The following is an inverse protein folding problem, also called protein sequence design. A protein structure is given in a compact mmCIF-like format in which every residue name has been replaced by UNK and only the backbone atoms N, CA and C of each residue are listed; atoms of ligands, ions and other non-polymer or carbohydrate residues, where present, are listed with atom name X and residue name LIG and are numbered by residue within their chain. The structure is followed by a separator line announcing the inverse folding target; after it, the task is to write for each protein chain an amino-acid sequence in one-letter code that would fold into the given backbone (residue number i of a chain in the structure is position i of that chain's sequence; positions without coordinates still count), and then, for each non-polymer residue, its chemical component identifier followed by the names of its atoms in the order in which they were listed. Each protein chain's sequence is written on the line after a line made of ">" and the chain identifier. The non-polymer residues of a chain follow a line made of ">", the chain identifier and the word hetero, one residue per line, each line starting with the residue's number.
data_IF_067889086861
#
_entry.id   IF_067889086861
#
_cell.length_a   1.000
_cell.length_b   1.000
_cell.length_c   1.000
_cell.angle_alpha   90.00
_cell.angle_beta   90.00
_cell.angle_gamma   90.00
#
_symmetry.space_group_name_H-M   'P 1'
#
loop_
_entity.id
_entity.type
_entity.pdbx_description
1 polymer ?
#
# COMPACT_ATOMS: atom_id res chain seq x y z
N UNK A 1 -10.91 11.87 -1.58
CA UNK A 1 -10.35 11.08 -0.64
C UNK A 1 -9.25 11.38 -0.36
N UNK A 2 -8.22 11.36 -1.41
CA UNK A 2 -6.71 10.91 -1.07
C UNK A 2 -6.04 12.66 -1.59
N UNK A 3 -7.09 13.67 -1.86
CA UNK A 3 -6.68 15.07 -1.90
C UNK A 3 -6.51 15.49 -0.66
N UNK A 4 -7.85 15.43 -0.24
CA UNK A 4 -8.58 15.76 1.41
C UNK A 4 -7.53 15.14 2.70
N UNK A 5 -7.01 13.90 2.20
CA UNK A 5 -5.84 13.71 3.28
C UNK A 5 -4.85 13.72 3.17
N UNK A 6 -4.22 14.51 1.85
CA UNK A 6 -2.94 15.24 1.87
C UNK A 6 -2.87 16.57 2.96
N UNK A 7 -3.66 17.45 3.08
CA UNK A 7 -4.10 18.58 3.77
C UNK A 7 -3.49 18.30 5.05
N UNK A 8 -4.38 16.48 5.29
CA UNK A 8 -4.06 16.42 7.17
C UNK A 8 -2.74 15.44 7.28
N UNK A 9 -2.30 15.16 6.89
CA UNK A 9 -0.99 14.25 7.27
C UNK A 9 0.06 14.62 6.40
N UNK A 10 1.38 14.52 6.86
CA UNK A 10 2.56 14.32 6.29
C UNK A 10 3.17 13.51 5.04
N UNK A 11 2.39 12.43 5.31
CA UNK A 11 2.46 11.36 3.63
C UNK A 11 1.38 10.42 3.83
N UNK A 12 0.89 10.40 2.30
CA UNK A 12 -0.28 9.58 1.93
C UNK A 12 0.10 9.10 0.76
N UNK A 13 -0.17 7.73 1.02
CA UNK A 13 -0.29 6.86 -0.23
C UNK A 13 -1.25 5.70 -0.27
N UNK A 14 -1.06 5.60 -1.38
CA UNK A 14 -2.33 4.42 -2.18
C UNK A 14 -1.58 2.70 -2.60
N UNK A 15 -2.02 2.28 -1.53
CA UNK A 15 -1.88 0.92 -1.99
C UNK A 15 -3.12 0.29 -3.19
N UNK A 16 -2.97 -1.16 -3.27
CA UNK A 16 -3.51 -2.52 -3.90
C UNK A 16 -2.96 -3.53 -3.76
N UNK A 17 -4.54 -4.26 -3.46
CA UNK A 17 -4.22 -6.05 -3.79
C UNK A 17 -4.96 -6.91 -4.33
N UNK A 18 -4.22 -7.60 -4.87
CA UNK A 18 -5.51 -8.67 -5.74
C UNK A 18 -6.56 -9.18 -4.54
N UNK A 19 -7.68 -9.24 -4.57
CA UNK A 19 -8.96 -9.77 -3.62
C UNK A 19 -10.30 -10.44 -4.66
N UNK A 20 -10.05 -11.52 -4.92
CA UNK A 20 -10.72 -12.43 -5.90
C UNK A 20 -12.02 -12.08 -5.64
N UNK A 21 -12.91 -11.92 -4.59
CA UNK A 21 -14.16 -11.63 -4.07
C UNK A 21 -14.49 -10.13 -3.93
N UNK A 22 -13.73 -9.65 -4.13
CA UNK A 22 -13.69 -8.05 -4.29
C UNK A 22 -14.49 -7.72 -5.52
N UNK A 23 -15.23 -6.61 -5.60
CA UNK A 23 -15.68 -6.28 -7.39
C UNK A 23 -14.43 -5.68 -7.66
N UNK A 24 -14.50 -6.18 -9.06
CA UNK A 24 -13.39 -6.07 -10.07
C UNK A 24 -11.78 -6.83 -9.82
N UNK A 25 -12.29 -7.38 -8.63
CA UNK A 25 -10.33 -8.61 -8.26
C UNK A 25 -9.57 -8.03 -7.47
N UNK A 26 -9.82 -6.76 -7.20
CA UNK A 26 -8.98 -5.72 -6.42
C UNK A 26 -9.46 -4.88 -5.77
N UNK A 27 -8.55 -4.58 -4.15
CA UNK A 27 -9.02 -4.07 -3.10
C UNK A 27 -7.89 -2.77 -3.17
N UNK A 28 -8.18 -1.46 -2.87
CA UNK A 28 -7.54 -0.33 -2.43
C UNK A 28 -7.79 0.38 -0.98
N UNK A 29 -6.08 0.25 -0.46
CA UNK A 29 -5.99 0.84 0.52
C UNK A 29 -5.18 2.10 0.52
N UNK A 30 -5.96 3.24 1.65
CA UNK A 30 -5.65 4.58 1.53
C UNK A 30 -4.46 4.85 3.11
N UNK A 31 -2.97 5.12 2.85
CA UNK A 31 -2.15 4.53 4.03
C UNK A 31 -1.82 6.44 4.48
N UNK A 32 -1.92 7.09 5.41
CA UNK A 32 -1.78 7.96 5.75
C UNK A 32 -0.76 7.83 7.05
N UNK A 33 0.09 9.00 7.29
CA UNK A 33 1.21 8.79 8.26
C UNK A 33 1.30 10.80 8.86
N UNK A 34 1.53 10.77 9.95
CA UNK A 34 1.33 12.37 10.55
C UNK A 34 2.93 12.57 10.85
N UNK A 35 3.63 11.41 10.62
CA UNK A 35 5.62 11.87 9.92
C UNK A 35 5.58 11.48 8.59
N UNK A 36 6.96 12.16 8.15
CA UNK A 36 7.23 12.09 7.19
C UNK A 36 8.03 10.69 6.82
N UNK A 37 7.68 9.58 7.42
CA UNK A 37 7.78 8.46 6.91
C UNK A 37 7.51 7.36 5.47
N UNK A 38 8.42 7.32 5.20
CA UNK A 38 7.84 6.09 4.05
C UNK A 38 7.23 4.80 4.02
N UNK A 39 6.05 5.02 4.13
CA UNK A 39 5.30 4.15 4.26
C UNK A 39 5.19 2.81 3.10
N UNK A 40 5.98 3.09 1.53
CA UNK A 40 5.95 2.46 1.01
C UNK A 40 7.46 1.31 1.14
N UNK A 41 8.18 1.61 1.71
CA UNK A 41 9.18 0.80 2.16
C UNK A 41 8.60 0.51 3.80
N UNK A 42 8.28 -1.05 3.97
CA UNK A 42 8.21 -1.66 5.77
C UNK A 42 9.35 -1.22 6.26
N UNK A 43 9.43 -0.62 7.45
CA UNK A 43 10.28 -0.25 8.68
C UNK A 43 10.34 -1.29 8.96
N UNK A 44 9.99 -2.51 9.25
CA UNK A 44 10.34 -4.31 9.98
C UNK A 44 10.14 -4.99 8.50
N UNK A 45 11.51 -5.59 8.10
CA UNK A 45 11.78 -6.86 7.08
C UNK A 45 11.44 -7.77 7.63
N UNK A 46 10.40 -8.68 6.84
CA UNK A 46 10.25 -9.64 7.34
C UNK A 46 10.92 -10.66 6.95
N UNK A 47 11.92 -11.85 7.81
CA UNK A 47 12.38 -12.91 7.34
C UNK A 47 11.36 -13.98 6.95
N UNK A 48 11.95 -14.97 5.87
CA UNK A 48 11.55 -16.41 5.78
C UNK A 48 11.07 -17.40 7.06
N UNK A 49 11.53 -17.25 7.93
CA UNK A 49 11.19 -17.84 9.39
C UNK A 49 10.37 -17.17 9.62
N UNK A 50 10.04 -15.64 9.92
CA UNK A 50 8.88 -14.81 10.65
C UNK A 50 7.73 -15.29 9.66
N UNK A 51 7.69 -15.37 8.36
CA UNK A 51 6.72 -15.41 7.87
C UNK A 51 5.97 -17.23 7.65
N UNK A 52 7.01 -17.61 8.10
CA UNK A 52 6.49 -19.28 8.36
C UNK A 52 5.82 -18.91 9.50
N UNK A 53 6.78 -18.45 10.38
CA UNK A 53 6.35 -18.56 12.11
C UNK A 53 4.59 -17.90 11.99
N UNK A 54 4.88 -16.67 11.62
CA UNK A 54 3.37 -15.85 11.31
C UNK A 54 2.17 -16.72 10.62
N UNK A 55 2.12 -17.77 9.63
CA UNK A 55 0.95 -18.34 8.75
C UNK A 55 1.12 -17.30 7.70
N UNK A 56 1.49 -16.83 7.57
CA UNK A 56 1.72 -15.50 6.47
C UNK A 56 1.12 -15.99 5.24
N UNK A 57 0.11 -16.02 4.11
CA UNK A 57 -0.26 -16.73 2.60
C UNK A 57 -0.18 -15.52 1.52
N UNK A 58 0.03 -13.97 2.11
CA UNK A 58 0.17 -13.34 1.49
C UNK A 58 1.03 -11.86 1.16
N UNK A 59 1.34 -11.94 2.70
CA UNK A 59 2.05 -10.51 2.72
C UNK A 59 3.32 -11.01 2.85
N UNK A 60 3.76 -10.39 2.67
CA UNK A 60 5.31 -10.52 2.48
C UNK A 60 6.18 -9.53 2.45
N UNK A 61 7.53 -8.68 3.04
CA UNK A 61 7.77 -7.51 2.76
C UNK A 61 8.26 -6.81 1.51
N UNK A 62 8.39 -7.41 0.32
CA UNK A 62 8.40 -7.60 -1.23
C UNK A 62 6.62 -7.60 -1.85
N UNK A 63 6.08 -7.71 -1.37
CA UNK A 63 4.71 -7.63 -1.64
C UNK A 63 4.19 -6.28 -1.07
N UNK A 64 4.43 -5.56 0.30
CA UNK A 64 4.30 -4.96 1.21
C UNK A 64 4.45 -3.51 0.03
N UNK A 65 5.90 -3.66 -1.04
CA UNK A 65 6.55 -2.59 -1.80
C UNK A 65 5.64 -2.54 -2.89
N UNK A 66 5.58 -3.76 -3.36
CA UNK A 66 4.99 -3.54 -4.74
C UNK A 66 3.52 -3.42 -5.32
N UNK A 67 2.75 -3.99 -3.78
CA UNK A 67 1.57 -3.25 -3.70
C UNK A 67 1.08 -1.55 -4.11
N UNK A 68 2.24 -0.48 -3.63
CA UNK A 68 2.11 0.75 -4.64
C UNK A 68 2.54 0.74 -5.56
N UNK A 69 2.91 -0.20 -6.02
CA UNK A 69 3.37 -0.28 -7.77
C UNK A 69 2.11 -0.20 -8.56
N UNK A 70 1.25 1.14 -8.62
CA UNK A 70 0.32 1.26 -9.59
C UNK A 70 0.35 1.42 -10.86
N UNK A 71 -0.81 0.87 -11.61
CA UNK A 71 -0.93 0.97 -13.12
C UNK A 71 -1.04 2.35 -13.52
N UNK A 72 -0.24 2.60 -14.43
CA UNK A 72 0.04 3.69 -15.06
C UNK A 72 -0.94 5.09 -15.01
N UNK A 73 -2.90 4.41 -15.28
CA UNK A 73 -3.69 5.47 -15.56
C UNK A 73 -3.84 5.89 -14.19
N UNK A 74 -3.72 4.58 -13.03
CA UNK A 74 -3.83 5.48 -11.75
C UNK A 74 -2.98 6.08 -11.05
N UNK A 75 -1.74 6.08 -11.59
CA UNK A 75 -0.54 6.70 -11.12
C UNK A 75 -1.22 8.37 -11.62
N UNK A 76 -1.49 8.70 -12.71
CA UNK A 76 -1.53 9.65 -13.30
C UNK A 76 -3.21 10.43 -12.62
N UNK A 77 -4.09 9.48 -12.54
CA UNK A 77 -5.40 10.10 -11.67
C UNK A 77 -4.63 10.57 -10.29
N UNK A 78 -3.86 10.29 -9.60
CA UNK A 78 -3.47 10.80 -8.16
C UNK A 78 -2.26 11.35 -8.65
N UNK A 79 -2.01 11.87 -9.61
CA UNK A 79 -1.33 12.91 -9.62
C UNK A 79 -1.84 14.32 -10.35
N UNK A 80 -2.45 14.05 -11.22
CA UNK A 80 -3.94 15.10 -11.40
C UNK A 80 -4.69 15.80 -10.13
N UNK A 81 -4.81 17.51 -10.40
CA UNK A 81 -4.90 18.16 -9.11
C UNK A 81 -6.23 18.43 -9.48
#
# INVERSE_FOLDING_TARGET
>A
MVRFTRDLFANVQYAQSAVSTYPSGTMGYLICSKSNLDVTVPSRMLTEADITRMNLRYYNSQVHSAAFVLPQFVKKALEEK
#
